data_IF_199245111365
#
_entry.id   IF_199245111365
#
_cell.length_a   1.000
_cell.length_b   1.000
_cell.length_c   1.000
_cell.angle_alpha   90.00
_cell.angle_beta   90.00
_cell.angle_gamma   90.00
#
_symmetry.space_group_name_H-M   'P 1'
#
loop_
_entity.id
_entity.type
_entity.pdbx_description
1 polymer ?
#
# COMPACT_ATOMS: atom_id res chain seq x y z
N UNK A 1 5.31 -4.09 0.22
CA UNK A 1 5.20 -3.26 1.69
C UNK A 1 7.10 -2.95 2.07
N UNK A 2 8.33 -3.46 2.06
CA UNK A 2 9.13 -2.67 2.20
C UNK A 2 10.13 -1.33 1.82
N UNK A 3 9.82 -1.34 0.82
CA UNK A 3 9.96 0.31 0.10
C UNK A 3 9.65 1.06 0.84
N UNK A 4 8.22 1.09 1.42
CA UNK A 4 7.71 2.40 2.04
C UNK A 4 8.31 2.13 3.53
N UNK A 5 8.50 0.83 3.72
CA UNK A 5 9.32 1.07 5.84
C UNK A 5 11.03 1.71 4.98
N UNK A 6 11.72 1.19 4.04
CA UNK A 6 12.65 1.61 4.11
C UNK A 6 12.68 3.52 3.70
N UNK A 7 11.87 3.83 2.87
CA UNK A 7 11.56 5.16 2.76
C UNK A 7 11.31 6.17 4.53
N UNK A 8 10.39 5.31 4.71
CA UNK A 8 10.28 5.78 6.02
C UNK A 8 11.59 6.13 7.04
N UNK A 9 12.56 4.99 7.22
CA UNK A 9 13.21 4.78 7.80
C UNK A 9 14.25 5.93 7.49
N UNK A 10 14.73 5.85 6.54
CA UNK A 10 15.50 7.02 5.37
C UNK A 10 15.12 8.34 5.94
N UNK A 11 14.00 8.38 5.73
CA UNK A 11 13.66 9.59 6.63
C UNK A 11 13.56 10.23 7.73
N UNK A 12 13.41 9.07 8.84
CA UNK A 12 13.77 9.61 9.99
C UNK A 12 14.98 9.62 10.29
N UNK A 13 16.04 9.36 9.54
CA UNK A 13 17.60 9.14 9.92
C UNK A 13 18.21 10.43 8.97
N UNK A 14 16.85 11.73 8.72
CA UNK A 14 17.69 12.73 7.90
C UNK A 14 18.15 12.62 6.57
N UNK A 15 18.30 11.19 5.85
CA UNK A 15 18.84 10.92 4.65
C UNK A 15 17.54 11.19 3.70
N UNK A 16 17.52 12.79 3.39
CA UNK A 16 17.06 13.38 2.21
C UNK A 16 17.30 13.08 1.00
N UNK A 17 16.22 13.36 -0.19
CA UNK A 17 16.20 13.45 -1.49
C UNK A 17 17.75 13.70 -1.90
N UNK A 18 18.73 14.85 -1.59
CA UNK A 18 19.63 15.23 -1.57
C UNK A 18 21.36 14.18 -1.66
N UNK A 19 20.64 13.34 -0.51
CA UNK A 19 21.89 12.33 -0.22
C UNK A 19 21.15 10.65 -1.04
N UNK A 20 19.88 10.75 -0.99
CA UNK A 20 19.63 9.34 -2.00
C UNK A 20 19.26 9.30 -2.89
N UNK A 21 19.14 10.29 -3.81
CA UNK A 21 18.81 10.75 -5.11
C UNK A 21 17.29 10.08 -5.34
N UNK A 22 16.69 9.83 -4.28
CA UNK A 22 15.09 9.35 -4.55
C UNK A 22 14.32 10.59 -4.39
N UNK A 23 13.36 10.67 -5.29
CA UNK A 23 12.78 11.93 -5.50
C UNK A 23 13.05 13.21 -4.96
N UNK A 24 14.05 13.66 -6.38
CA UNK A 24 15.06 15.09 -6.58
C UNK A 24 13.79 15.99 -6.90
N UNK A 25 14.31 17.35 -5.70
CA UNK A 25 13.43 18.40 -5.89
C UNK A 25 13.94 19.25 -6.56
N UNK A 26 14.77 19.02 -6.96
CA UNK A 26 15.58 19.97 -7.91
C UNK A 26 16.33 19.31 -8.91
N UNK A 27 15.88 20.10 -10.10
CA UNK A 27 16.85 19.43 -11.16
C UNK A 27 17.41 20.73 -12.41
N UNK A 28 18.13 20.18 -13.21
CA UNK A 28 18.85 20.95 -14.36
C UNK A 28 18.29 20.77 -15.69
N UNK A 29 17.64 21.85 -16.07
CA UNK A 29 16.91 21.74 -17.38
C UNK A 29 17.45 22.40 -18.72
N UNK A 30 18.01 22.17 -19.59
CA UNK A 30 18.48 22.75 -20.86
C UNK A 30 17.15 23.08 -21.65
N UNK A 31 17.65 24.73 -21.96
CA UNK A 31 17.05 25.50 -23.30
C UNK A 31 17.78 25.58 -24.26
N UNK A 32 17.06 24.82 -25.11
CA UNK A 32 17.56 25.50 -26.82
C UNK A 32 16.89 27.27 -27.61
N UNK A 33 17.64 27.97 -27.16
CA UNK A 33 17.04 29.29 -28.03
C UNK A 33 17.83 29.86 -29.09
N UNK A 34 17.15 30.20 -30.24
CA UNK A 34 17.31 29.98 -31.30
C UNK A 34 17.93 31.88 -31.44
N UNK A 35 18.83 32.63 -31.71
CA UNK A 35 19.25 33.86 -31.57
C UNK A 35 20.25 34.00 -33.05
N UNK A 36 19.22 34.52 -34.05
CA UNK A 36 20.16 34.94 -35.22
C UNK A 36 20.71 33.61 -36.06
N UNK A 37 20.18 32.78 -36.27
CA UNK A 37 20.40 31.67 -36.90
C UNK A 37 21.59 30.53 -35.95
N UNK A 38 22.50 31.19 -34.83
CA UNK A 38 23.02 30.07 -33.76
C UNK A 38 22.27 29.57 -32.91
N UNK A 39 22.91 28.90 -32.68
CA UNK A 39 21.88 27.57 -31.36
C UNK A 39 22.22 27.90 -29.87
N UNK A 40 21.35 28.77 -28.83
CA UNK A 40 22.26 29.01 -27.59
C UNK A 40 22.29 27.80 -26.93
N UNK A 41 22.37 26.94 -26.11
CA UNK A 41 21.87 26.10 -24.98
C UNK A 41 22.26 26.90 -23.39
N UNK A 42 20.99 26.94 -22.90
CA UNK A 42 21.18 27.66 -21.57
C UNK A 42 20.50 26.11 -20.54
N UNK A 43 21.19 26.49 -19.60
CA UNK A 43 21.00 25.58 -18.49
C UNK A 43 20.58 26.23 -17.35
N UNK A 44 19.06 25.87 -16.90
CA UNK A 44 18.78 26.47 -15.87
C UNK A 44 18.08 25.56 -14.59
N UNK A 45 18.16 26.07 -13.18
CA UNK A 45 17.44 25.59 -12.06
C UNK A 45 16.20 25.29 -11.70
N UNK A 46 15.84 24.16 -11.86
CA UNK A 46 13.61 24.17 -11.79
C UNK A 46 14.05 23.36 -10.63
N UNK A 47 12.70 23.76 -9.65
CA UNK A 47 11.77 23.39 -8.89
C UNK A 47 10.97 22.36 -8.76
N UNK A 48 11.06 20.93 -8.62
CA UNK A 48 9.60 20.03 -8.99
C UNK A 48 9.10 19.98 -7.71
N UNK A 49 8.23 21.02 -7.53
CA UNK A 49 6.93 21.06 -6.15
C UNK A 49 6.27 19.72 -5.78
N UNK A 50 6.15 19.31 -7.13
CA UNK A 50 4.92 18.36 -7.54
C UNK A 50 5.61 16.62 -7.03
N UNK A 51 6.89 16.66 -6.96
CA UNK A 51 7.80 15.64 -6.36
C UNK A 51 7.53 15.73 -5.02
N UNK A 52 8.32 16.77 -4.09
CA UNK A 52 7.89 17.11 -2.56
C UNK A 52 6.54 16.39 -2.31
N UNK A 53 5.20 16.40 -2.88
CA UNK A 53 4.09 16.28 -2.54
C UNK A 53 4.17 14.77 -2.89
N UNK A 54 4.78 14.23 -3.84
CA UNK A 54 4.73 12.73 -3.56
C UNK A 54 5.30 11.54 -2.81
N UNK A 55 6.56 12.47 -1.91
CA UNK A 55 6.90 11.77 -1.42
C UNK A 55 6.04 11.84 0.24
N UNK A 56 5.24 12.85 0.79
CA UNK A 56 4.87 12.85 1.34
C UNK A 56 2.99 12.01 1.28
N UNK A 57 2.81 11.93 0.27
CA UNK A 57 1.69 11.42 0.24
C UNK A 57 1.77 10.06 0.18
N UNK A 58 2.94 9.80 -0.42
CA UNK A 58 3.43 8.22 -0.69
C UNK A 58 3.70 7.52 0.47
N UNK A 59 3.42 8.27 1.93
CA UNK A 59 4.41 7.81 3.50
C UNK A 59 2.86 7.55 3.42
N UNK A 60 1.68 8.60 3.69
CA UNK A 60 0.44 8.92 3.86
C UNK A 60 -0.25 7.07 3.78
N UNK A 61 -0.32 7.40 2.28
CA UNK A 61 -1.00 6.06 1.45
C UNK A 61 -0.34 4.95 2.14
N UNK A 62 0.92 4.83 2.42
CA UNK A 62 1.53 3.57 2.95
C UNK A 62 1.15 2.90 4.34
N UNK A 63 0.79 4.06 5.31
CA UNK A 63 0.48 3.78 6.53
C UNK A 63 -1.14 3.76 6.51
N UNK A 64 -2.28 4.06 5.77
CA UNK A 64 -3.41 3.83 5.43
C UNK A 64 -3.69 2.47 4.67
N UNK A 65 -3.42 1.91 4.27
CA UNK A 65 -3.24 0.57 3.41
C UNK A 65 -2.74 -0.43 4.56
N UNK A 66 -1.28 -0.50 5.07
CA UNK A 66 -1.35 -1.04 6.42
C UNK A 66 -2.37 -1.40 7.44
N UNK A 67 -3.03 -0.07 7.56
CA UNK A 67 -4.62 0.00 9.05
C UNK A 67 -5.70 -0.89 7.82
N UNK A 68 -5.67 -0.58 6.84
CA UNK A 68 -6.68 -1.22 5.68
C UNK A 68 -6.56 -2.90 6.17
N UNK A 69 -5.27 -3.00 5.39
CA UNK A 69 -4.30 -4.61 5.36
C UNK A 69 -5.09 -5.03 6.96
N UNK A 70 -4.82 -4.23 8.35
CA UNK A 70 -5.14 -5.11 9.87
C UNK A 70 -6.41 -5.31 9.64
N UNK A 71 -7.25 -4.15 9.31
CA UNK A 71 -8.71 -4.33 9.76
C UNK A 71 -9.65 -5.61 8.78
N UNK A 72 -9.15 -5.62 7.64
CA UNK A 72 -9.12 -6.80 6.60
C UNK A 72 -9.03 -8.48 7.46
N UNK A 73 -7.90 -7.68 7.36
CA UNK A 73 -7.57 -9.42 7.83
C UNK A 73 -8.12 -9.83 9.39
N UNK A 74 -8.30 -9.02 10.25
CA UNK A 74 -9.20 -9.19 11.39
C UNK A 74 -10.70 -9.16 11.02
N UNK A 75 -10.98 -8.74 10.24
CA UNK A 75 -12.53 -9.22 9.56
C UNK A 75 -12.57 -10.66 9.21
N UNK A 76 -11.49 -10.95 8.09
CA UNK A 76 -11.26 -12.34 7.47
C UNK A 76 -11.15 -13.14 8.70
N UNK A 77 -10.00 -13.34 9.51
CA UNK A 77 -10.19 -14.20 10.53
C UNK A 77 -11.70 -14.55 11.77
N UNK A 78 -12.46 -13.07 12.26
CA UNK A 78 -13.73 -13.30 12.84
C UNK A 78 -14.29 -14.15 11.91
N UNK A 79 -14.78 -13.89 10.19
CA UNK A 79 -15.75 -14.56 9.69
C UNK A 79 -15.14 -15.84 9.27
N UNK A 80 -13.97 -16.10 9.32
CA UNK A 80 -13.24 -17.63 9.33
C UNK A 80 -13.68 -18.37 10.33
N UNK A 81 -13.81 -18.10 11.69
CA UNK A 81 -13.42 -18.68 12.92
C UNK A 81 -15.29 -18.91 12.94
N UNK A 82 -16.36 -17.69 12.52
CA UNK A 82 -17.49 -18.01 12.32
C UNK A 82 -18.10 -19.13 11.43
N UNK A 83 -17.41 -19.09 10.26
CA UNK A 83 -17.65 -20.29 9.30
C UNK A 83 -17.83 -21.42 9.89
N UNK A 84 -16.53 -21.88 10.39
CA UNK A 84 -16.00 -22.87 10.69
C UNK A 84 -17.07 -23.44 12.19
N UNK A 85 -17.40 -22.97 12.61
CA UNK A 85 -18.61 -23.59 13.71
C UNK A 85 -19.66 -23.13 13.37
N UNK A 86 -20.27 -22.45 12.17
CA UNK A 86 -21.40 -22.87 11.14
C UNK A 86 -21.64 -24.19 11.15
N UNK A 87 -19.98 -24.31 10.42
CA UNK A 87 -19.95 -25.56 9.44
C UNK A 87 -19.96 -26.77 10.62
N UNK A 88 -19.23 -26.83 11.38
CA UNK A 88 -19.74 -27.90 12.35
C UNK A 88 -20.87 -28.12 13.35
N UNK A 89 -21.77 -26.96 13.43
CA UNK A 89 -23.18 -26.83 14.10
C UNK A 89 -24.28 -27.31 12.72
N UNK A 90 -23.65 -27.32 11.66
CA UNK A 90 -24.92 -28.05 10.61
C UNK A 90 -24.71 -29.38 10.59
N UNK A 91 -23.12 -29.40 10.60
CA UNK A 91 -22.74 -31.36 10.58
C UNK A 91 -23.41 -32.52 11.95
N UNK A 92 -23.36 -31.56 13.00
CA UNK A 92 -24.22 -32.25 14.45
C UNK A 92 -25.34 -31.84 14.28
N UNK A 93 -26.15 -31.30 13.70
CA UNK A 93 -27.51 -31.02 13.52
C UNK A 93 -28.05 -32.76 12.54
N UNK A 94 -27.34 -32.54 10.95
CA UNK A 94 -27.64 -33.23 10.15
C UNK A 94 -27.03 -34.94 10.88
N UNK A 95 -26.18 -34.93 11.78
CA UNK A 95 -26.12 -36.33 12.97
C UNK A 95 -27.20 -36.71 13.34
N UNK A 96 -27.77 -35.62 14.27
CA UNK A 96 -28.86 -35.86 14.66
C UNK A 96 -29.92 -36.26 14.37
N UNK A 97 -30.45 -36.17 13.22
CA UNK A 97 -31.67 -35.94 12.21
C UNK A 97 -31.20 -37.96 11.24
N UNK A 98 -29.80 -37.77 11.16
CA UNK A 98 -30.08 -39.18 10.50
C UNK A 98 -29.90 -40.40 12.09
N UNK A 99 -29.38 -40.30 12.92
CA UNK A 99 -29.47 -41.07 13.92
C UNK A 99 -31.54 -41.02 14.40
N UNK A 100 -31.68 -40.01 14.47
CA UNK A 100 -33.32 -40.02 14.81
C UNK A 100 -34.35 -40.42 13.66
N UNK A 101 -33.65 -40.80 12.55
CA UNK A 101 -34.39 -41.31 11.43
C UNK A 101 -34.33 -42.79 11.24
N UNK A 102 -32.78 -43.54 12.09
CA UNK A 102 -32.51 -44.55 11.71
C UNK A 102 -33.49 -44.98 12.70
N UNK A 103 -33.37 -44.60 14.07
CA UNK A 103 -34.48 -44.96 15.45
C UNK A 103 -36.13 -45.02 15.37
N UNK A 104 -36.46 -44.09 14.59
CA UNK A 104 -37.66 -43.90 14.24
C UNK A 104 -38.24 -44.98 13.27
N UNK A 105 -37.64 -45.52 12.68
CA UNK A 105 -38.05 -46.82 11.83
C UNK A 105 -38.49 -47.86 12.33
N UNK A 106 -39.57 -47.42 12.97
CA UNK A 106 -40.85 -48.63 13.48
C UNK A 106 -41.48 -49.09 12.06
#
# INVERSE_FOLDING_TARGET
MFWGMVLVINLFKGNDWSRTGIFPRVTMCDFEVRELGNIHRWSVQCVLPLNMFSEKLYIILWFWLHIVLVVTFVNLTIWMFQILRDQSRMDFIKEMLDNAQVNGKL
#
